data_IF_186568900940
#
_entry.id   IF_186568900940
#
_cell.length_a   1.000
_cell.length_b   1.000
_cell.length_c   1.000
_cell.angle_alpha   90.00
_cell.angle_beta   90.00
_cell.angle_gamma   90.00
#
_symmetry.space_group_name_H-M   'P 1'
#
loop_
_entity.id
_entity.type
_entity.pdbx_description
1 polymer ?
2 polymer ?
3 polymer ?
4 water ?
#
# COMPACT_ATOMS: atom_id res chain seq x y z
N UNK A 1 -17.58 -15.42 -9.49
CA UNK A 1 -17.49 -14.93 -10.92
C UNK A 1 -16.47 -13.80 -11.16
N UNK A 2 -16.68 -12.60 -10.62
CA UNK A 2 -15.81 -11.43 -10.97
C UNK A 2 -14.56 -11.17 -10.09
N UNK A 3 -13.74 -12.20 -9.86
CA UNK A 3 -12.42 -12.02 -9.20
C UNK A 3 -11.31 -12.78 -9.93
N UNK A 4 -10.15 -12.12 -10.06
CA UNK A 4 -8.90 -12.77 -10.49
C UNK A 4 -7.97 -12.89 -9.30
N UNK A 5 -7.51 -14.10 -9.01
CA UNK A 5 -6.65 -14.37 -7.86
C UNK A 5 -5.22 -14.59 -8.32
N UNK A 6 -4.28 -13.82 -7.78
CA UNK A 6 -2.83 -13.99 -8.03
C UNK A 6 -2.12 -14.22 -6.68
N UNK A 7 -0.93 -14.85 -6.72
CA UNK A 7 -0.11 -14.93 -5.51
C UNK A 7 0.40 -13.56 -5.08
N UNK A 8 0.37 -13.25 -3.79
CA UNK A 8 0.77 -11.89 -3.48
C UNK A 8 2.22 -11.53 -3.80
N UNK A 9 3.11 -12.49 -3.86
CA UNK A 9 4.49 -12.13 -4.07
C UNK A 9 5.21 -13.28 -4.72
N UNK A 10 6.30 -12.94 -5.43
CA UNK A 10 7.25 -13.86 -6.03
C UNK A 10 8.61 -13.20 -5.97
N UNK A 11 9.67 -13.99 -6.04
CA UNK A 11 11.01 -13.45 -6.17
C UNK A 11 11.87 -14.36 -7.06
N UNK A 12 12.96 -13.83 -7.58
CA UNK A 12 13.94 -14.64 -8.31
C UNK A 12 15.22 -13.84 -8.44
N UNK A 13 16.26 -14.50 -8.90
CA UNK A 13 17.55 -13.86 -9.07
C UNK A 13 17.75 -13.49 -10.56
N UNK A 14 18.55 -12.44 -10.82
CA UNK A 14 18.73 -11.99 -12.19
C UNK A 14 19.12 -13.13 -13.11
N UNK A 15 18.51 -13.18 -14.29
CA UNK A 15 18.70 -14.28 -15.23
C UNK A 15 17.80 -15.49 -15.13
N UNK A 16 17.06 -15.64 -14.04
CA UNK A 16 16.08 -16.74 -13.89
C UNK A 16 14.84 -16.50 -14.72
N UNK A 17 14.18 -17.58 -15.09
CA UNK A 17 12.80 -17.51 -15.59
C UNK A 17 11.85 -17.63 -14.43
N UNK A 18 10.88 -16.75 -14.34
CA UNK A 18 9.79 -16.90 -13.38
C UNK A 18 8.42 -16.80 -14.06
N UNK A 19 7.39 -17.30 -13.38
CA UNK A 19 6.03 -17.30 -13.91
C UNK A 19 5.03 -16.75 -12.90
N UNK A 20 4.19 -15.82 -13.34
CA UNK A 20 3.14 -15.23 -12.49
C UNK A 20 1.78 -15.80 -12.83
N UNK A 21 1.03 -16.33 -11.87
CA UNK A 21 -0.26 -16.90 -12.22
C UNK A 21 -1.44 -16.01 -11.84
N UNK A 22 -2.60 -16.41 -12.34
CA UNK A 22 -3.85 -15.69 -12.21
C UNK A 22 -4.98 -16.72 -12.40
N UNK A 23 -5.79 -16.95 -11.37
CA UNK A 23 -7.00 -17.81 -11.49
C UNK A 23 -8.27 -17.00 -11.60
N UNK A 24 -9.04 -17.27 -12.65
CA UNK A 24 -10.35 -16.71 -12.82
C UNK A 24 -11.48 -17.71 -12.78
N UNK A 25 -12.60 -17.25 -13.31
CA UNK A 25 -13.78 -18.05 -13.47
C UNK A 25 -14.21 -18.06 -14.93
N UNK A 26 -15.27 -18.81 -15.19
CA UNK A 26 -15.91 -18.84 -16.50
C UNK A 26 -16.44 -17.49 -16.95
N UNK A 27 -16.49 -16.52 -16.05
CA UNK A 27 -17.01 -15.19 -16.37
C UNK A 27 -16.01 -14.24 -17.02
N UNK A 28 -14.73 -14.59 -16.86
CA UNK A 28 -13.61 -13.74 -17.25
C UNK A 28 -12.54 -14.55 -18.01
N UNK A 29 -11.57 -15.13 -17.30
CA UNK A 29 -10.37 -15.65 -17.91
C UNK A 29 -10.69 -16.80 -18.88
N UNK A 30 -11.72 -17.58 -18.62
CA UNK A 30 -11.95 -18.75 -19.48
C UNK A 30 -12.31 -18.34 -20.91
N UNK A 31 -13.19 -17.34 -21.09
CA UNK A 31 -13.76 -17.12 -22.46
C UNK A 31 -13.51 -15.76 -23.06
N UNK A 32 -13.11 -14.82 -22.21
CA UNK A 32 -12.88 -13.47 -22.61
C UNK A 32 -11.40 -13.25 -22.67
N UNK A 33 -11.01 -12.06 -23.14
CA UNK A 33 -9.62 -11.70 -23.38
C UNK A 33 -9.01 -11.30 -22.00
N UNK A 34 -7.75 -11.68 -21.80
CA UNK A 34 -6.95 -11.39 -20.59
C UNK A 34 -5.80 -10.47 -21.02
N UNK A 35 -5.40 -9.56 -20.14
CA UNK A 35 -4.29 -8.62 -20.34
C UNK A 35 -3.33 -8.72 -19.15
N UNK A 36 -2.08 -8.32 -19.33
CA UNK A 36 -1.11 -8.19 -18.21
C UNK A 36 -0.49 -6.80 -18.19
N UNK A 37 -0.38 -6.21 -16.98
CA UNK A 37 0.25 -4.90 -16.69
C UNK A 37 1.42 -5.00 -15.69
N UNK A 38 2.50 -4.26 -15.98
CA UNK A 38 3.57 -3.95 -15.02
C UNK A 38 3.31 -2.59 -14.35
N UNK A 39 3.60 -2.52 -13.08
CA UNK A 39 3.47 -1.30 -12.35
C UNK A 39 4.73 -1.13 -11.55
N UNK A 40 5.54 -0.14 -11.97
CA UNK A 40 6.84 0.15 -11.35
C UNK A 40 6.77 1.40 -10.53
N UNK A 41 7.57 1.46 -9.49
CA UNK A 41 7.52 2.68 -8.70
C UNK A 41 7.70 3.95 -9.52
N UNK A 42 6.80 4.90 -9.30
CA UNK A 42 6.88 6.21 -9.91
C UNK A 42 6.35 6.30 -11.32
N UNK A 43 5.76 5.20 -11.82
CA UNK A 43 5.18 5.22 -13.18
C UNK A 43 3.78 4.60 -13.22
N UNK A 44 3.01 4.91 -14.24
CA UNK A 44 1.66 4.42 -14.39
C UNK A 44 1.75 2.94 -14.81
N UNK A 45 0.68 2.15 -14.60
CA UNK A 45 0.63 0.79 -15.11
C UNK A 45 0.85 0.74 -16.62
N UNK A 46 1.58 -0.30 -17.08
CA UNK A 46 2.02 -0.43 -18.46
C UNK A 46 1.58 -1.78 -19.00
N UNK A 47 0.86 -1.77 -20.11
CA UNK A 47 0.33 -2.93 -20.78
C UNK A 47 1.51 -3.73 -21.33
N UNK A 48 1.62 -5.02 -20.94
CA UNK A 48 2.64 -5.89 -21.45
C UNK A 48 2.12 -6.85 -22.51
N UNK A 49 0.92 -7.40 -22.28
CA UNK A 49 0.30 -8.47 -23.09
C UNK A 49 -1.16 -8.13 -23.29
N UNK A 50 -1.69 -8.32 -24.48
CA UNK A 50 -3.13 -8.10 -24.76
C UNK A 50 -3.71 -9.34 -25.44
N UNK A 51 -5.01 -9.54 -25.24
CA UNK A 51 -5.75 -10.60 -25.89
C UNK A 51 -5.12 -11.94 -25.66
N UNK A 52 -4.89 -12.23 -24.38
CA UNK A 52 -4.37 -13.53 -23.89
C UNK A 52 -2.86 -13.73 -24.00
N UNK A 53 -2.32 -13.69 -25.21
CA UNK A 53 -0.88 -13.96 -25.42
C UNK A 53 -0.13 -13.02 -26.40
N UNK A 54 -0.71 -11.89 -26.77
CA UNK A 54 -0.04 -10.97 -27.72
C UNK A 54 0.82 -9.99 -26.99
N UNK A 55 2.12 -10.01 -27.23
CA UNK A 55 3.01 -9.04 -26.63
C UNK A 55 2.78 -7.65 -27.22
N UNK A 56 2.71 -6.68 -26.33
CA UNK A 56 2.49 -5.29 -26.72
C UNK A 56 3.70 -4.71 -27.45
N UNK A 57 3.48 -3.74 -28.33
CA UNK A 57 4.52 -3.06 -29.06
C UNK A 57 5.57 -2.50 -28.13
N UNK A 58 6.83 -2.77 -28.42
CA UNK A 58 7.93 -2.24 -27.62
C UNK A 58 8.30 -2.99 -26.38
N UNK A 59 7.50 -3.97 -25.96
CA UNK A 59 7.84 -4.77 -24.79
C UNK A 59 8.83 -5.86 -25.23
N UNK A 60 9.90 -6.11 -24.45
CA UNK A 60 10.87 -7.11 -24.89
C UNK A 60 10.34 -8.54 -24.90
N UNK A 61 10.88 -9.40 -25.76
CA UNK A 61 10.34 -10.74 -26.00
C UNK A 61 10.66 -11.73 -24.86
N UNK A 62 11.32 -11.25 -23.82
CA UNK A 62 11.45 -12.04 -22.61
C UNK A 62 10.14 -12.10 -21.81
N UNK A 63 9.19 -11.21 -22.12
CA UNK A 63 7.84 -11.31 -21.58
C UNK A 63 6.94 -12.14 -22.50
N UNK A 64 6.25 -13.16 -21.96
CA UNK A 64 5.25 -13.93 -22.72
C UNK A 64 4.09 -14.36 -21.82
N UNK A 65 2.94 -14.69 -22.38
CA UNK A 65 1.81 -15.17 -21.59
C UNK A 65 1.01 -16.28 -22.26
N UNK A 66 0.29 -17.02 -21.43
CA UNK A 66 -0.56 -18.12 -21.92
C UNK A 66 -1.84 -18.16 -21.07
N UNK A 67 -2.73 -19.08 -21.45
CA UNK A 67 -3.99 -19.20 -20.80
C UNK A 67 -4.45 -20.63 -21.00
N UNK A 68 -4.87 -21.26 -19.91
CA UNK A 68 -5.40 -22.62 -19.98
C UNK A 68 -6.60 -22.69 -19.05
N UNK A 69 -7.79 -22.86 -19.65
CA UNK A 69 -9.04 -22.91 -18.91
C UNK A 69 -9.19 -21.67 -18.07
N UNK A 70 -9.47 -21.84 -16.78
CA UNK A 70 -9.61 -20.64 -15.92
C UNK A 70 -8.31 -20.10 -15.36
N UNK A 71 -7.16 -20.63 -15.79
CA UNK A 71 -5.84 -20.05 -15.43
C UNK A 71 -5.09 -19.32 -16.56
N UNK A 72 -4.42 -18.22 -16.20
CA UNK A 72 -3.51 -17.48 -17.09
C UNK A 72 -2.16 -17.31 -16.40
N UNK A 73 -1.08 -17.19 -17.18
CA UNK A 73 0.30 -17.17 -16.66
C UNK A 73 1.10 -16.16 -17.48
N UNK A 74 1.82 -15.28 -16.79
CA UNK A 74 2.82 -14.42 -17.38
C UNK A 74 4.20 -14.99 -17.04
N UNK A 75 4.98 -15.35 -18.08
CA UNK A 75 6.39 -15.74 -17.95
C UNK A 75 7.37 -14.58 -18.26
N UNK A 76 8.35 -14.40 -17.39
CA UNK A 76 9.49 -13.51 -17.64
C UNK A 76 10.78 -14.32 -17.63
N UNK A 77 11.37 -14.54 -18.79
CA UNK A 77 12.70 -15.10 -18.87
C UNK A 77 13.74 -13.98 -18.65
N UNK A 78 14.96 -14.40 -18.31
CA UNK A 78 16.09 -13.47 -18.23
C UNK A 78 15.83 -12.29 -17.30
N UNK A 79 15.27 -12.58 -16.14
CA UNK A 79 14.92 -11.56 -15.13
C UNK A 79 15.99 -10.49 -14.89
N UNK A 80 15.59 -9.23 -14.80
CA UNK A 80 16.54 -8.14 -14.64
C UNK A 80 16.15 -7.32 -13.41
N UNK A 81 17.11 -6.67 -12.75
CA UNK A 81 16.84 -5.78 -11.62
C UNK A 81 15.67 -4.78 -11.87
N UNK A 82 15.69 -4.21 -13.08
CA UNK A 82 14.66 -3.33 -13.62
C UNK A 82 13.21 -3.90 -13.59
N UNK A 83 13.05 -5.23 -13.50
CA UNK A 83 11.72 -5.87 -13.52
C UNK A 83 10.99 -5.87 -12.16
N UNK A 84 11.68 -5.57 -11.08
CA UNK A 84 11.07 -5.52 -9.75
C UNK A 84 9.95 -4.45 -9.71
N UNK A 85 8.79 -4.86 -9.21
CA UNK A 85 7.58 -4.08 -9.16
C UNK A 85 6.37 -5.03 -9.18
N UNK A 86 5.18 -4.47 -9.44
CA UNK A 86 3.92 -5.20 -9.30
C UNK A 86 3.45 -5.64 -10.70
N UNK A 87 2.91 -6.87 -10.78
CA UNK A 87 2.40 -7.44 -12.03
C UNK A 87 0.93 -7.85 -11.80
N UNK A 88 0.03 -7.36 -12.66
CA UNK A 88 -1.44 -7.60 -12.56
C UNK A 88 -1.96 -8.31 -13.81
N UNK A 89 -2.74 -9.38 -13.66
CA UNK A 89 -3.59 -9.81 -14.76
C UNK A 89 -4.85 -8.96 -14.70
N UNK A 90 -5.56 -8.95 -15.82
CA UNK A 90 -6.83 -8.25 -15.98
C UNK A 90 -7.63 -9.00 -17.02
N UNK A 91 -8.94 -8.88 -16.97
CA UNK A 91 -9.82 -9.51 -17.93
C UNK A 91 -11.12 -8.75 -18.00
N UNK A 92 -11.85 -8.98 -19.08
CA UNK A 92 -13.25 -8.63 -19.17
C UNK A 92 -14.11 -9.67 -18.45
N UNK A 93 -15.04 -9.21 -17.62
CA UNK A 93 -15.99 -10.08 -16.92
C UNK A 93 -17.41 -9.79 -17.39
N UNK A 94 -18.13 -10.81 -17.81
CA UNK A 94 -19.46 -10.53 -18.35
C UNK A 94 -20.60 -11.04 -17.47
N UNK A 95 -20.38 -11.08 -16.15
CA UNK A 95 -21.37 -11.62 -15.19
C UNK A 95 -22.65 -10.81 -15.10
N UNK A 96 -22.57 -9.51 -15.35
CA UNK A 96 -23.73 -8.66 -15.39
C UNK A 96 -24.10 -8.47 -16.85
N UNK A 97 -23.50 -9.24 -17.74
CA UNK A 97 -23.82 -9.13 -19.15
C UNK A 97 -23.43 -7.83 -19.82
N UNK A 98 -22.42 -7.14 -19.30
CA UNK A 98 -21.85 -6.03 -20.02
C UNK A 98 -20.36 -6.12 -19.87
N UNK A 99 -19.66 -5.11 -20.38
CA UNK A 99 -18.21 -5.04 -20.29
C UNK A 99 -17.73 -4.54 -18.91
N UNK A 100 -17.45 -5.45 -17.98
CA UNK A 100 -16.80 -5.04 -16.72
C UNK A 100 -15.32 -5.47 -16.76
N UNK A 101 -14.44 -4.53 -16.46
CA UNK A 101 -13.02 -4.77 -16.39
C UNK A 101 -12.68 -5.17 -14.97
N UNK A 102 -11.91 -6.25 -14.82
CA UNK A 102 -11.42 -6.72 -13.50
C UNK A 102 -9.89 -6.90 -13.50
N UNK A 103 -9.23 -6.27 -12.54
CA UNK A 103 -7.81 -6.51 -12.25
C UNK A 103 -7.64 -7.59 -11.19
N UNK A 104 -6.62 -8.41 -11.35
CA UNK A 104 -6.17 -9.30 -10.33
C UNK A 104 -5.62 -8.55 -9.15
N UNK A 105 -5.46 -9.26 -8.04
CA UNK A 105 -4.90 -8.73 -6.82
C UNK A 105 -3.49 -8.17 -6.91
N UNK A 106 -2.73 -8.57 -7.91
CA UNK A 106 -1.35 -8.12 -8.06
C UNK A 106 -0.36 -9.05 -7.43
N UNK A 107 0.75 -9.32 -8.10
CA UNK A 107 1.89 -10.02 -7.53
C UNK A 107 3.08 -9.09 -7.41
N UNK A 108 3.67 -8.98 -6.23
CA UNK A 108 4.85 -8.13 -6.07
C UNK A 108 6.08 -9.01 -6.34
N UNK A 109 6.84 -8.65 -7.38
CA UNK A 109 8.04 -9.39 -7.75
C UNK A 109 9.26 -8.69 -7.17
N UNK A 110 10.06 -9.39 -6.36
CA UNK A 110 11.37 -8.89 -5.91
C UNK A 110 12.44 -9.59 -6.74
N UNK A 111 13.36 -8.85 -7.34
CA UNK A 111 14.49 -9.44 -8.04
C UNK A 111 15.63 -9.34 -7.05
N UNK A 112 16.09 -10.48 -6.57
CA UNK A 112 16.95 -10.50 -5.42
C UNK A 112 18.27 -9.79 -5.73
N UNK A 113 18.45 -8.63 -5.10
CA UNK A 113 19.61 -7.73 -5.27
C UNK A 113 20.70 -8.02 -4.21
N UNK A 114 20.31 -8.42 -3.00
CA UNK A 114 21.23 -8.65 -1.91
C UNK A 114 20.89 -9.92 -1.13
N UNK A 115 21.76 -10.33 -0.19
CA UNK A 115 21.45 -11.57 0.49
C UNK A 115 20.24 -11.41 1.38
N UNK A 116 19.52 -12.51 1.59
CA UNK A 116 18.35 -12.48 2.49
C UNK A 116 18.79 -12.08 3.88
N UNK A 117 17.92 -11.33 4.57
CA UNK A 117 18.20 -10.87 5.91
C UNK A 117 16.96 -11.01 6.76
N UNK A 118 17.12 -11.64 7.93
CA UNK A 118 16.06 -11.82 8.89
C UNK A 118 15.82 -10.55 9.70
N UNK A 119 14.55 -10.24 10.02
CA UNK A 119 14.22 -9.04 10.79
C UNK A 119 14.78 -9.04 12.25
N UNK A 120 15.17 -7.88 12.77
CA UNK A 120 15.35 -7.73 14.21
C UNK A 120 13.99 -7.33 14.73
N UNK A 121 13.56 -7.91 15.84
CA UNK A 121 12.24 -7.61 16.43
C UNK A 121 12.42 -7.17 17.88
N UNK A 122 11.93 -5.97 18.21
CA UNK A 122 11.90 -5.54 19.60
C UNK A 122 10.47 -5.24 20.03
N UNK A 123 10.08 -5.73 21.21
CA UNK A 123 8.71 -5.58 21.69
C UNK A 123 8.73 -4.79 23.01
N UNK A 124 8.01 -3.66 23.09
CA UNK A 124 7.84 -2.95 24.34
C UNK A 124 6.41 -3.06 24.92
N UNK A 125 6.34 -3.23 26.26
CA UNK A 125 5.03 -3.22 26.93
C UNK A 125 4.54 -1.79 27.13
N UNK A 126 3.30 -1.62 27.60
CA UNK A 126 2.80 -0.31 27.95
C UNK A 126 3.64 0.35 29.00
N UNK A 127 3.81 1.67 28.89
CA UNK A 127 4.49 2.41 29.96
C UNK A 127 3.56 2.62 31.17
N UNK A 128 4.14 2.95 32.32
CA UNK A 128 3.35 3.17 33.52
C UNK A 128 2.62 4.50 33.37
N UNK A 129 3.29 5.47 32.73
CA UNK A 129 2.70 6.76 32.34
C UNK A 129 1.42 6.61 31.54
N UNK A 130 1.47 5.73 30.54
CA UNK A 130 0.31 5.48 29.65
C UNK A 130 -0.81 4.71 30.36
N UNK A 131 -0.42 3.70 31.15
CA UNK A 131 -1.34 3.02 32.05
C UNK A 131 -1.97 3.98 33.07
N UNK A 132 -1.20 4.94 33.59
CA UNK A 132 -1.75 5.96 34.52
C UNK A 132 -2.81 6.82 33.83
N UNK A 133 -2.63 7.01 32.54
CA UNK A 133 -3.59 7.68 31.68
C UNK A 133 -4.65 6.68 31.11
N UNK A 134 -4.84 5.53 31.78
CA UNK A 134 -5.87 4.53 31.42
C UNK A 134 -5.89 4.05 29.96
N UNK A 135 -4.69 3.96 29.36
CA UNK A 135 -4.48 3.31 28.05
C UNK A 135 -3.33 2.34 28.15
N UNK A 136 -3.23 1.48 27.14
CA UNK A 136 -2.18 0.49 27.05
C UNK A 136 -1.87 0.21 25.55
N UNK A 137 -0.61 0.41 25.16
CA UNK A 137 -0.19 0.16 23.78
C UNK A 137 1.08 -0.69 23.82
N UNK A 138 1.00 -1.85 23.15
CA UNK A 138 2.16 -2.66 22.90
C UNK A 138 2.74 -2.19 21.57
N UNK A 139 4.08 -2.08 21.51
CA UNK A 139 4.84 -1.68 20.33
C UNK A 139 5.86 -2.78 19.86
N UNK A 140 5.64 -3.28 18.65
CA UNK A 140 6.48 -4.32 18.04
C UNK A 140 7.21 -3.71 16.84
N UNK A 141 8.52 -3.57 16.99
CA UNK A 141 9.34 -2.85 16.00
C UNK A 141 10.17 -3.89 15.24
N UNK A 142 10.07 -3.89 13.91
CA UNK A 142 10.66 -4.90 13.02
C UNK A 142 11.58 -4.23 11.98
N UNK A 143 12.87 -4.53 11.98
CA UNK A 143 13.79 -3.82 11.08
C UNK A 143 14.78 -4.73 10.41
N UNK A 144 15.46 -4.19 9.40
CA UNK A 144 16.59 -4.85 8.71
C UNK A 144 16.23 -6.17 8.05
N UNK A 145 15.01 -6.29 7.53
CA UNK A 145 14.67 -7.52 6.77
C UNK A 145 14.74 -7.34 5.23
N UNK A 146 15.11 -8.41 4.55
CA UNK A 146 15.10 -8.44 3.08
C UNK A 146 14.88 -9.88 2.59
N UNK A 147 13.95 -10.10 1.63
CA UNK A 147 13.07 -9.12 0.99
C UNK A 147 12.04 -8.47 1.92
N UNK A 148 11.31 -7.52 1.38
CA UNK A 148 10.57 -6.57 2.22
C UNK A 148 9.14 -6.92 2.51
N UNK A 149 8.86 -8.22 2.68
CA UNK A 149 7.53 -8.72 3.10
C UNK A 149 7.61 -9.47 4.42
N UNK A 150 6.80 -9.09 5.41
CA UNK A 150 6.64 -9.86 6.65
C UNK A 150 5.17 -9.96 7.02
N UNK A 151 4.83 -11.04 7.73
CA UNK A 151 3.53 -11.21 8.39
C UNK A 151 3.74 -11.01 9.91
N UNK A 152 2.84 -10.30 10.59
CA UNK A 152 2.87 -10.11 12.07
C UNK A 152 1.62 -10.76 12.74
N UNK A 153 1.83 -11.64 13.73
CA UNK A 153 0.71 -12.21 14.52
C UNK A 153 0.92 -11.78 15.98
N UNK A 154 -0.17 -11.43 16.66
CA UNK A 154 -0.09 -11.20 18.08
C UNK A 154 -0.80 -12.32 18.77
N UNK A 155 -0.38 -12.65 20.00
CA UNK A 155 -1.11 -13.61 20.84
C UNK A 155 -1.27 -13.08 22.25
N UNK A 156 -2.41 -13.42 22.86
CA UNK A 156 -2.72 -13.14 24.25
C UNK A 156 -2.63 -14.46 24.98
N UNK A 157 -1.70 -14.59 25.92
CA UNK A 157 -1.32 -15.92 26.43
C UNK A 157 -1.01 -16.79 25.20
N UNK A 158 -1.77 -17.88 24.96
CA UNK A 158 -1.54 -18.68 23.75
C UNK A 158 -2.47 -18.37 22.57
N UNK A 159 -3.34 -17.36 22.76
CA UNK A 159 -4.50 -17.16 21.89
C UNK A 159 -4.30 -16.02 20.92
N UNK A 160 -4.68 -16.21 19.64
CA UNK A 160 -4.64 -15.12 18.65
C UNK A 160 -5.45 -13.88 19.06
N UNK A 161 -4.87 -12.70 18.84
CA UNK A 161 -5.51 -11.40 19.07
C UNK A 161 -5.68 -10.79 17.69
N UNK A 162 -6.91 -10.52 17.25
CA UNK A 162 -7.07 -9.84 15.95
C UNK A 162 -7.35 -8.35 16.15
N UNK A 163 -8.26 -8.06 17.08
CA UNK A 163 -8.75 -6.71 17.28
C UNK A 163 -7.69 -5.85 18.01
N UNK A 164 -7.68 -4.55 17.70
CA UNK A 164 -6.71 -3.60 18.26
C UNK A 164 -5.30 -3.59 17.65
N UNK A 165 -5.10 -4.27 16.52
CA UNK A 165 -3.80 -4.38 15.84
C UNK A 165 -3.72 -3.40 14.67
N UNK A 166 -2.70 -2.54 14.68
CA UNK A 166 -2.43 -1.64 13.53
C UNK A 166 -0.94 -1.82 13.13
N UNK A 167 -0.68 -2.23 11.87
CA UNK A 167 0.67 -2.52 11.35
C UNK A 167 0.94 -1.69 10.08
N UNK A 168 2.17 -1.20 9.95
CA UNK A 168 2.50 -0.33 8.83
C UNK A 168 2.84 -1.22 7.66
N UNK A 169 2.80 -0.67 6.45
CA UNK A 169 3.41 -1.30 5.30
C UNK A 169 4.91 -1.18 5.51
N UNK A 170 5.68 -2.09 4.96
CA UNK A 170 7.12 -2.05 5.16
C UNK A 170 7.69 -1.00 4.26
N UNK A 171 8.67 -0.25 4.77
CA UNK A 171 9.31 0.77 3.99
C UNK A 171 10.80 0.48 3.93
N UNK A 172 11.39 0.82 2.77
CA UNK A 172 12.81 0.66 2.55
C UNK A 172 13.63 1.63 3.40
N UNK A 173 14.61 1.11 4.16
CA UNK A 173 15.52 1.88 5.02
C UNK A 173 16.66 2.49 4.21
N UNK A 174 17.51 3.29 4.87
CA UNK A 174 18.76 3.81 4.25
C UNK A 174 19.56 2.70 3.54
N UNK A 175 19.62 1.52 4.17
CA UNK A 175 20.43 0.39 3.68
C UNK A 175 19.75 -0.60 2.74
N UNK A 176 18.64 -0.19 2.12
CA UNK A 176 17.86 -1.05 1.20
C UNK A 176 17.21 -2.32 1.79
N UNK A 177 17.32 -2.49 3.10
CA UNK A 177 16.47 -3.44 3.79
C UNK A 177 15.23 -2.67 4.28
N UNK A 178 14.31 -3.38 4.94
CA UNK A 178 13.00 -2.86 5.21
C UNK A 178 12.72 -2.82 6.70
N UNK A 179 11.79 -1.95 7.04
CA UNK A 179 11.34 -1.79 8.40
C UNK A 179 9.82 -1.79 8.41
N UNK A 180 9.25 -2.26 9.52
CA UNK A 180 7.83 -2.07 9.84
C UNK A 180 7.58 -1.96 11.37
N UNK A 181 6.34 -1.59 11.71
CA UNK A 181 5.93 -1.58 13.11
C UNK A 181 4.46 -1.96 13.29
N UNK A 182 4.18 -2.67 14.38
CA UNK A 182 2.84 -3.12 14.69
C UNK A 182 2.52 -2.67 16.11
N UNK A 183 1.34 -2.07 16.28
CA UNK A 183 0.83 -1.61 17.56
C UNK A 183 -0.41 -2.38 17.93
N UNK A 184 -0.44 -2.85 19.17
CA UNK A 184 -1.61 -3.50 19.74
C UNK A 184 -2.10 -2.60 20.84
N UNK A 185 -3.33 -2.11 20.66
CA UNK A 185 -3.99 -1.29 21.65
C UNK A 185 -4.92 -2.13 22.54
N UNK A 186 -4.76 -1.97 23.85
CA UNK A 186 -5.59 -2.70 24.82
C UNK A 186 -6.08 -1.79 25.90
N UNK A 187 -7.09 -2.26 26.65
CA UNK A 187 -7.47 -1.60 27.88
C UNK A 187 -6.45 -1.98 28.94
N UNK A 188 -6.22 -1.12 29.94
CA UNK A 188 -5.32 -1.57 31.01
C UNK A 188 -5.81 -2.85 31.73
N UNK A 189 -7.14 -3.02 31.85
CA UNK A 189 -7.69 -4.24 32.46
C UNK A 189 -7.37 -5.46 31.62
N UNK A 190 -7.41 -5.31 30.30
CA UNK A 190 -6.99 -6.36 29.36
C UNK A 190 -5.51 -6.74 29.45
N UNK A 191 -4.65 -5.72 29.56
CA UNK A 191 -3.21 -5.91 29.72
C UNK A 191 -2.89 -6.71 30.95
N UNK A 192 -3.46 -6.31 32.08
CA UNK A 192 -3.14 -6.97 33.36
C UNK A 192 -3.87 -8.29 33.62
N UNK A 193 -4.89 -8.59 32.81
CA UNK A 193 -5.65 -9.83 32.94
C UNK A 193 -5.00 -11.00 32.23
N UNK A 194 -3.95 -10.75 31.45
CA UNK A 194 -3.24 -11.85 30.81
C UNK A 194 -1.87 -12.15 31.41
N UNK A 195 -1.46 -13.41 31.27
CA UNK A 195 -0.14 -13.84 31.73
C UNK A 195 0.95 -13.28 30.78
N UNK A 196 0.64 -13.17 29.50
CA UNK A 196 1.59 -12.61 28.53
C UNK A 196 0.95 -12.24 27.21
N UNK A 197 1.65 -11.41 26.46
CA UNK A 197 1.36 -11.19 25.05
C UNK A 197 2.63 -11.39 24.21
N UNK A 198 2.47 -11.85 22.97
CA UNK A 198 3.63 -11.95 22.10
C UNK A 198 3.36 -11.30 20.77
N UNK A 199 4.43 -10.79 20.16
CA UNK A 199 4.43 -10.37 18.78
C UNK A 199 5.25 -11.39 18.00
N UNK A 200 4.62 -12.06 17.03
CA UNK A 200 5.26 -13.08 16.21
C UNK A 200 5.43 -12.55 14.79
N UNK A 201 6.67 -12.57 14.32
CA UNK A 201 7.01 -12.04 12.99
C UNK A 201 7.54 -13.16 12.06
N UNK A 202 6.88 -13.32 10.93
CA UNK A 202 7.26 -14.36 9.96
C UNK A 202 7.88 -13.76 8.69
N UNK A 203 9.08 -14.21 8.36
CA UNK A 203 9.80 -13.71 7.18
C UNK A 203 10.40 -14.90 6.45
N UNK A 204 10.06 -15.04 5.17
CA UNK A 204 10.52 -16.17 4.34
C UNK A 204 10.41 -17.51 5.04
N UNK A 205 9.31 -17.78 5.72
CA UNK A 205 9.11 -19.11 6.26
C UNK A 205 9.57 -19.30 7.69
N UNK A 206 10.28 -18.32 8.25
CA UNK A 206 10.75 -18.43 9.61
C UNK A 206 9.93 -17.53 10.47
N UNK A 207 9.46 -18.04 11.61
CA UNK A 207 8.82 -17.21 12.61
C UNK A 207 9.71 -16.95 13.80
N UNK A 208 9.81 -15.67 14.22
CA UNK A 208 10.48 -15.38 15.49
C UNK A 208 9.52 -14.63 16.41
N UNK A 209 9.67 -14.78 17.70
CA UNK A 209 8.81 -14.07 18.57
C UNK A 209 9.57 -13.35 19.66
N UNK A 210 8.86 -12.35 20.22
CA UNK A 210 9.19 -11.70 21.47
C UNK A 210 7.95 -11.72 22.36
N UNK A 211 8.13 -11.83 23.66
CA UNK A 211 7.02 -11.87 24.61
C UNK A 211 7.19 -10.79 25.68
N UNK A 212 6.08 -10.20 26.12
CA UNK A 212 6.06 -9.34 27.30
C UNK A 212 4.94 -9.76 28.27
N UNK A 213 5.16 -9.45 29.55
CA UNK A 213 4.24 -9.78 30.66
C UNK A 213 4.07 -8.55 31.59
N UNK A 214 2.87 -8.36 32.17
CA UNK A 214 2.73 -7.28 33.17
C UNK A 214 3.64 -7.46 34.41
N UNK A 215 3.96 -8.72 34.75
CA UNK A 215 4.70 -9.06 35.97
C UNK A 215 3.86 -8.71 37.19
N UNK B 1 1.98 12.27 -30.35
CA UNK B 1 2.15 11.28 -29.22
C UNK B 1 0.98 11.43 -28.23
N UNK B 2 0.33 10.31 -27.84
CA UNK B 2 -0.83 10.41 -26.94
C UNK B 2 -0.39 10.63 -25.49
N UNK B 3 -0.97 11.62 -24.79
CA UNK B 3 -0.70 11.87 -23.38
C UNK B 3 -1.96 12.24 -22.60
N UNK B 4 -2.10 11.71 -21.36
CA UNK B 4 -3.20 12.11 -20.45
C UNK B 4 -2.53 12.73 -19.22
N UNK B 5 -2.92 13.95 -18.93
CA UNK B 5 -2.25 14.72 -17.91
C UNK B 5 -3.29 14.97 -16.81
N UNK B 6 -3.04 14.41 -15.60
CA UNK B 6 -3.95 14.52 -14.47
C UNK B 6 -3.63 15.70 -13.59
N UNK B 7 -4.63 16.17 -12.86
CA UNK B 7 -4.45 17.29 -11.92
C UNK B 7 -3.58 16.90 -10.69
N UNK B 8 -3.16 17.91 -9.91
CA UNK B 8 -2.16 17.75 -8.88
C UNK B 8 -2.73 17.11 -7.61
N UNK B 9 -1.84 16.70 -6.71
CA UNK B 9 -2.26 16.05 -5.45
C UNK B 9 -3.24 16.89 -4.64
N UNK B 10 -4.17 16.21 -3.93
CA UNK B 10 -5.17 16.91 -3.16
C UNK B 10 -5.14 16.48 -1.69
N UNK B 11 -5.30 17.42 -0.79
CA UNK B 11 -5.39 17.12 0.63
C UNK B 11 -6.68 17.80 1.14
N UNK B 12 -7.64 16.98 1.58
CA UNK B 12 -9.03 17.42 1.89
C UNK B 12 -9.47 16.89 3.26
N UNK B 13 -10.44 17.55 3.82
CA UNK B 13 -11.13 17.14 5.03
C UNK B 13 -12.36 16.29 4.60
N UNK B 14 -12.68 15.31 5.41
CA UNK B 14 -13.84 14.42 5.15
C UNK B 14 -15.06 15.30 5.16
N UNK B 15 -15.90 15.01 4.18
CA UNK B 15 -17.18 15.75 3.99
C UNK B 15 -17.13 16.72 2.79
N UNK B 16 -15.92 17.13 2.41
CA UNK B 16 -15.68 18.17 1.40
C UNK B 16 -15.86 17.58 0.03
N UNK B 17 -16.25 18.43 -0.92
CA UNK B 17 -16.41 18.00 -2.31
C UNK B 17 -15.09 18.13 -3.04
N UNK B 18 -14.91 17.33 -4.09
CA UNK B 18 -13.73 17.39 -4.92
C UNK B 18 -13.98 16.92 -6.34
N UNK B 19 -13.38 17.62 -7.30
CA UNK B 19 -13.37 17.19 -8.68
C UNK B 19 -11.94 17.16 -9.14
N UNK B 20 -11.51 16.01 -9.63
CA UNK B 20 -10.17 15.81 -10.22
C UNK B 20 -10.29 15.66 -11.74
N UNK B 21 -9.20 15.88 -12.47
CA UNK B 21 -9.23 16.05 -13.93
C UNK B 21 -8.13 15.27 -14.65
N UNK B 22 -8.43 15.00 -15.89
CA UNK B 22 -7.57 14.27 -16.78
C UNK B 22 -7.71 14.84 -18.20
N UNK B 23 -6.75 15.67 -18.59
CA UNK B 23 -6.78 16.35 -19.86
C UNK B 23 -5.94 15.58 -20.91
N UNK B 24 -6.50 15.37 -22.09
CA UNK B 24 -5.96 14.38 -23.05
C UNK B 24 -5.34 15.12 -24.25
N UNK B 25 -4.38 14.48 -24.91
CA UNK B 25 -3.78 15.11 -26.08
C UNK B 25 -3.37 14.04 -27.10
N UNK B 26 -3.42 14.38 -28.38
CA UNK B 26 -2.88 13.52 -29.41
C UNK B 26 -3.85 12.57 -30.05
N UNK B 27 -5.13 12.72 -29.78
CA UNK B 27 -6.14 11.86 -30.43
C UNK B 27 -7.53 12.48 -30.29
N UNK B 28 -8.50 11.96 -31.01
CA UNK B 28 -9.88 12.47 -30.95
C UNK B 28 -10.59 12.15 -29.63
N UNK B 29 -10.69 13.16 -28.74
CA UNK B 29 -11.23 12.97 -27.39
C UNK B 29 -12.65 12.39 -27.32
N UNK B 30 -13.53 12.79 -28.24
CA UNK B 30 -14.91 12.31 -28.28
C UNK B 30 -15.05 10.80 -28.61
N UNK B 31 -14.01 10.20 -29.22
CA UNK B 31 -14.14 8.88 -29.85
C UNK B 31 -13.67 7.70 -29.02
N UNK B 32 -13.13 7.92 -27.84
CA UNK B 32 -12.59 6.81 -27.03
C UNK B 32 -13.17 6.86 -25.62
N UNK B 33 -13.49 5.71 -25.05
CA UNK B 33 -13.78 5.65 -23.60
C UNK B 33 -12.56 5.99 -22.77
N UNK B 34 -12.81 6.61 -21.63
CA UNK B 34 -11.85 6.81 -20.59
C UNK B 34 -12.27 6.03 -19.36
N UNK B 35 -11.35 5.28 -18.80
CA UNK B 35 -11.53 4.67 -17.49
C UNK B 35 -10.83 5.36 -16.34
N UNK B 36 -11.34 5.04 -15.14
CA UNK B 36 -10.78 5.40 -13.88
C UNK B 36 -10.50 4.20 -13.01
N UNK B 37 -9.33 4.26 -12.38
CA UNK B 37 -8.75 3.15 -11.59
C UNK B 37 -8.33 3.70 -10.22
N UNK B 38 -8.70 3.03 -9.13
CA UNK B 38 -8.30 3.48 -7.78
C UNK B 38 -7.22 2.61 -7.27
N UNK B 39 -6.26 3.14 -6.50
CA UNK B 39 -5.31 2.28 -5.72
C UNK B 39 -5.22 2.82 -4.28
N UNK B 40 -5.85 2.09 -3.36
CA UNK B 40 -5.75 2.44 -1.96
C UNK B 40 -4.37 2.07 -1.44
N UNK B 41 -3.86 2.82 -0.45
CA UNK B 41 -2.52 2.64 0.13
C UNK B 41 -2.23 1.18 0.47
N UNK B 42 -1.17 0.63 -0.09
CA UNK B 42 -0.79 -0.75 0.17
C UNK B 42 -1.61 -1.82 -0.53
N UNK B 43 -2.51 -1.41 -1.42
CA UNK B 43 -3.48 -2.32 -2.02
C UNK B 43 -3.30 -2.30 -3.53
N UNK B 44 -4.08 -3.09 -4.24
CA UNK B 44 -3.99 -3.19 -5.68
C UNK B 44 -4.86 -2.28 -6.48
N UNK B 45 -4.75 -2.36 -7.80
CA UNK B 45 -5.54 -1.54 -8.73
C UNK B 45 -6.96 -2.04 -8.73
N UNK B 46 -7.92 -1.12 -8.68
CA UNK B 46 -9.35 -1.45 -8.78
C UNK B 46 -10.08 -0.64 -9.87
N UNK B 47 -10.75 -1.29 -10.82
CA UNK B 47 -11.48 -0.52 -11.85
C UNK B 47 -12.71 0.17 -11.22
N UNK B 48 -12.93 1.44 -11.53
CA UNK B 48 -14.08 2.21 -11.04
C UNK B 48 -15.20 2.36 -12.10
N UNK B 49 -14.81 2.58 -13.34
CA UNK B 49 -15.75 2.68 -14.45
C UNK B 49 -15.13 3.28 -15.70
N UNK B 50 -15.96 3.44 -16.73
CA UNK B 50 -15.63 4.10 -18.00
C UNK B 50 -16.67 5.12 -18.39
N UNK B 51 -16.27 6.10 -19.18
CA UNK B 51 -17.11 7.20 -19.63
C UNK B 51 -16.77 7.54 -21.05
N UNK B 52 -17.79 7.78 -21.90
CA UNK B 52 -17.62 7.98 -23.34
C UNK B 52 -17.94 9.43 -23.65
N UNK B 53 -16.89 10.26 -23.90
CA UNK B 53 -17.18 11.70 -23.97
C UNK B 53 -18.04 12.10 -25.13
N UNK B 54 -17.99 11.35 -26.22
CA UNK B 54 -18.78 11.65 -27.44
C UNK B 54 -20.28 11.80 -27.19
N UNK B 55 -20.84 11.03 -26.27
CA UNK B 55 -22.28 11.09 -25.98
C UNK B 55 -22.64 10.93 -24.52
N UNK B 56 -21.64 11.03 -23.65
CA UNK B 56 -21.79 10.92 -22.18
C UNK B 56 -22.35 9.56 -21.68
N UNK B 57 -22.10 8.50 -22.41
CA UNK B 57 -22.48 7.20 -21.92
C UNK B 57 -21.50 6.82 -20.81
N UNK B 58 -21.92 5.91 -19.92
CA UNK B 58 -21.07 5.55 -18.80
C UNK B 58 -21.36 4.18 -18.31
N UNK B 59 -20.38 3.54 -17.68
CA UNK B 59 -20.59 2.26 -16.99
C UNK B 59 -19.73 2.26 -15.77
N UNK B 60 -20.36 2.02 -14.61
CA UNK B 60 -19.72 2.00 -13.31
C UNK B 60 -19.55 0.60 -12.84
N UNK B 61 -18.44 0.33 -12.18
CA UNK B 61 -18.30 -0.93 -11.43
C UNK B 61 -19.33 -0.94 -10.28
N UNK B 62 -19.88 -2.11 -9.91
CA UNK B 62 -20.90 -2.23 -8.87
C UNK B 62 -20.54 -1.48 -7.57
N UNK B 63 -19.29 -1.58 -7.11
CA UNK B 63 -18.92 -0.97 -5.85
C UNK B 63 -18.92 0.53 -5.94
N UNK B 64 -18.95 1.06 -7.17
CA UNK B 64 -18.75 2.50 -7.37
C UNK B 64 -20.01 3.25 -7.81
N UNK B 65 -21.01 2.53 -8.33
CA UNK B 65 -22.29 3.18 -8.74
C UNK B 65 -22.81 3.99 -7.57
N UNK B 66 -23.07 5.26 -7.80
CA UNK B 66 -23.68 6.11 -6.77
C UNK B 66 -22.74 6.70 -5.75
N UNK B 67 -21.46 6.37 -5.81
CA UNK B 67 -20.45 6.84 -4.85
C UNK B 67 -19.50 7.92 -5.40
N UNK B 68 -19.50 8.12 -6.71
CA UNK B 68 -18.57 8.99 -7.43
C UNK B 68 -19.25 9.32 -8.81
N UNK B 69 -18.91 10.43 -9.46
CA UNK B 69 -19.53 10.82 -10.71
C UNK B 69 -18.39 11.11 -11.69
N UNK B 70 -18.45 10.40 -12.80
CA UNK B 70 -17.63 10.66 -14.01
C UNK B 70 -18.34 11.61 -14.91
N UNK B 71 -17.56 12.44 -15.62
CA UNK B 71 -18.08 13.37 -16.58
C UNK B 71 -16.93 13.82 -17.50
N UNK B 72 -17.21 14.76 -18.37
CA UNK B 72 -16.21 15.22 -19.34
C UNK B 72 -16.61 16.58 -19.83
N UNK B 73 -15.61 17.40 -20.17
CA UNK B 73 -15.79 18.67 -20.79
C UNK B 73 -15.18 18.61 -22.20
N UNK B 74 -16.04 18.52 -23.20
CA UNK B 74 -15.57 18.51 -24.56
C UNK B 74 -15.00 19.83 -25.08
N UNK B 75 -15.28 20.95 -24.41
CA UNK B 75 -14.67 22.21 -24.75
C UNK B 75 -13.14 22.27 -24.46
N UNK B 76 -12.64 21.39 -23.57
CA UNK B 76 -11.25 21.36 -23.12
C UNK B 76 -10.59 20.00 -23.19
N UNK B 77 -11.25 18.96 -23.69
CA UNK B 77 -10.66 17.63 -23.78
C UNK B 77 -10.25 17.14 -22.43
N UNK B 78 -11.13 17.39 -21.44
CA UNK B 78 -10.91 16.95 -20.08
C UNK B 78 -12.03 16.05 -19.50
N UNK B 79 -11.60 14.92 -18.94
CA UNK B 79 -12.43 14.01 -18.24
C UNK B 79 -12.31 14.33 -16.78
N UNK B 80 -13.40 14.13 -16.03
CA UNK B 80 -13.42 14.45 -14.58
C UNK B 80 -13.99 13.36 -13.77
N UNK B 81 -13.52 13.33 -12.53
CA UNK B 81 -14.09 12.41 -11.51
C UNK B 81 -14.44 13.30 -10.30
N UNK B 82 -15.65 13.19 -9.76
CA UNK B 82 -16.09 14.05 -8.66
C UNK B 82 -16.84 13.28 -7.56
N UNK B 83 -16.45 13.59 -6.33
CA UNK B 83 -17.17 13.26 -5.09
C UNK B 83 -17.85 14.54 -4.46
N UNK B 84 -19.07 14.38 -3.94
CA UNK B 84 -19.72 15.47 -3.17
C UNK B 84 -19.34 15.48 -1.68
N UNK B 85 -18.93 14.33 -1.16
CA UNK B 85 -18.71 14.12 0.26
C UNK B 85 -17.57 13.07 0.45
N UNK B 86 -16.35 13.52 0.41
CA UNK B 86 -15.20 12.66 0.56
C UNK B 86 -15.17 11.99 1.91
N UNK B 87 -14.84 10.68 1.90
CA UNK B 87 -14.66 9.92 3.13
C UNK B 87 -13.14 9.60 3.30
N UNK B 88 -12.70 9.36 4.53
CA UNK B 88 -11.30 8.95 4.72
C UNK B 88 -10.92 7.75 3.81
N UNK B 89 -11.86 6.83 3.59
CA UNK B 89 -11.63 5.63 2.78
C UNK B 89 -11.49 5.93 1.29
N UNK B 90 -11.67 7.20 0.88
CA UNK B 90 -11.41 7.61 -0.52
C UNK B 90 -9.94 8.00 -0.73
N UNK B 91 -9.16 7.99 0.35
CA UNK B 91 -7.72 8.19 0.31
C UNK B 91 -7.13 7.12 -0.61
N UNK B 92 -6.60 7.58 -1.74
CA UNK B 92 -6.05 6.68 -2.73
C UNK B 92 -5.31 7.49 -3.82
N UNK B 93 -4.60 6.72 -4.62
CA UNK B 93 -4.07 7.21 -5.93
C UNK B 93 -5.07 6.87 -7.04
N UNK B 94 -5.43 7.84 -7.85
CA UNK B 94 -6.41 7.69 -8.90
C UNK B 94 -5.76 7.90 -10.27
N UNK B 95 -5.92 6.92 -11.16
CA UNK B 95 -5.47 6.99 -12.53
C UNK B 95 -6.66 7.13 -13.49
N UNK B 96 -6.51 7.94 -14.56
CA UNK B 96 -7.34 7.82 -15.73
C UNK B 96 -6.53 7.11 -16.83
N UNK B 97 -7.24 6.40 -17.72
CA UNK B 97 -6.62 5.70 -18.82
C UNK B 97 -7.58 5.64 -20.03
N UNK B 98 -7.04 5.70 -21.25
CA UNK B 98 -7.82 5.60 -22.45
C UNK B 98 -8.05 4.16 -22.68
N UNK B 99 -9.28 3.78 -23.05
CA UNK B 99 -9.55 2.43 -23.52
C UNK B 99 -9.37 2.36 -25.05
N UNK B 100 -8.41 1.56 -25.50
CA UNK B 100 -8.02 1.61 -26.88
C UNK B 100 -7.44 0.31 -27.38
N UNK B 101 -6.22 0.40 -27.88
CA UNK B 101 -5.52 -0.73 -28.40
C UNK B 101 -5.42 -0.59 -29.90
N UNK B 102 -6.53 -0.27 -30.56
CA UNK B 102 -6.59 -0.12 -32.03
C UNK B 102 -6.05 -1.37 -32.76
N UNK B 103 -6.26 -2.54 -32.15
CA UNK B 103 -5.72 -3.79 -32.70
C UNK B 103 -6.43 -4.16 -33.99
N UNK B 104 -7.72 -3.81 -34.06
CA UNK B 104 -8.56 -3.96 -35.25
C UNK B 104 -8.98 -2.58 -35.80
N UNK B 105 -9.49 -2.60 -37.03
CA UNK B 105 -10.04 -1.38 -37.61
C UNK B 105 -10.95 -0.62 -36.65
N UNK B 106 -11.77 -1.34 -35.87
CA UNK B 106 -12.70 -0.70 -34.98
C UNK B 106 -12.79 -1.40 -33.63
N UNK B 107 -13.22 -0.62 -32.66
CA UNK B 107 -13.47 -1.12 -31.34
C UNK B 107 -12.30 -0.84 -30.42
N UNK B 108 -12.49 -1.14 -29.14
CA UNK B 108 -11.48 -0.93 -28.14
C UNK B 108 -11.59 -2.09 -27.18
N UNK B 109 -10.49 -2.43 -26.52
CA UNK B 109 -10.52 -3.50 -25.52
C UNK B 109 -9.43 -3.47 -24.44
N UNK B 110 -8.44 -2.55 -24.52
CA UNK B 110 -7.32 -2.54 -23.55
C UNK B 110 -7.01 -1.07 -23.12
N UNK B 111 -6.84 -0.86 -21.84
CA UNK B 111 -6.36 0.43 -21.35
C UNK B 111 -4.90 0.65 -21.76
N UNK B 112 -4.73 1.46 -22.78
CA UNK B 112 -3.40 1.64 -23.45
C UNK B 112 -2.53 2.84 -22.96
N UNK B 113 -3.09 4.06 -22.91
CA UNK B 113 -2.38 5.26 -22.47
C UNK B 113 -2.99 5.70 -21.17
N UNK B 114 -2.12 5.95 -20.18
CA UNK B 114 -2.51 6.25 -18.81
C UNK B 114 -1.97 7.60 -18.36
N UNK B 115 -2.77 8.23 -17.52
CA UNK B 115 -2.34 9.46 -16.85
C UNK B 115 -1.31 9.13 -15.79
N UNK B 116 -0.71 10.15 -15.19
CA UNK B 116 0.33 9.90 -14.23
C UNK B 116 -0.17 9.65 -12.78
N UNK B 117 -1.49 9.69 -12.56
CA UNK B 117 -2.07 9.55 -11.28
C UNK B 117 -2.24 10.86 -10.52
N UNK B 118 -3.35 10.96 -9.80
CA UNK B 118 -3.63 12.03 -8.80
C UNK B 118 -3.77 11.39 -7.39
N UNK B 119 -2.92 11.79 -6.47
CA UNK B 119 -3.03 11.36 -5.06
C UNK B 119 -4.10 12.19 -4.34
N UNK B 120 -5.03 11.53 -3.62
CA UNK B 120 -6.05 12.24 -2.85
C UNK B 120 -5.97 11.73 -1.42
N UNK B 121 -5.80 12.65 -0.46
CA UNK B 121 -5.79 12.30 0.92
C UNK B 121 -6.93 12.97 1.59
N UNK B 122 -7.67 12.21 2.41
CA UNK B 122 -8.87 12.67 3.08
C UNK B 122 -8.78 12.29 4.58
N UNK B 123 -8.94 13.28 5.45
CA UNK B 123 -8.91 13.09 6.86
C UNK B 123 -10.07 13.73 7.57
N UNK B 124 -10.56 13.00 8.54
CA UNK B 124 -11.47 13.59 9.47
C UNK B 124 -10.86 14.21 10.75
N UNK B 125 -9.52 14.17 10.87
CA UNK B 125 -8.83 14.64 12.05
C UNK B 125 -8.49 16.11 11.91
N UNK B 126 -8.18 16.65 13.07
CA UNK B 126 -7.84 18.01 13.29
C UNK B 126 -6.38 18.13 13.81
N UNK B 127 -5.73 19.28 13.61
CA UNK B 127 -4.38 19.49 14.16
C UNK B 127 -4.35 19.05 15.63
N UNK B 128 -3.30 18.34 16.01
CA UNK B 128 -3.22 17.78 17.36
C UNK B 128 -1.80 17.32 17.63
N UNK B 129 -1.27 17.79 18.74
CA UNK B 129 0.09 17.43 19.12
C UNK B 129 0.10 16.12 19.87
N UNK B 130 1.24 15.42 19.85
CA UNK B 130 1.28 14.05 20.41
C UNK B 130 1.42 14.00 21.93
N UNK B 131 1.15 12.83 22.47
CA UNK B 131 1.63 12.49 23.83
C UNK B 131 2.88 11.65 23.65
N UNK B 132 3.84 11.82 24.52
CA UNK B 132 5.08 11.07 24.44
C UNK B 132 5.23 10.24 25.73
N UNK B 133 5.55 8.95 25.55
CA UNK B 133 5.65 8.02 26.66
C UNK B 133 7.01 7.39 26.59
N UNK B 134 7.64 7.11 27.76
CA UNK B 134 8.94 6.46 27.73
C UNK B 134 8.76 4.97 27.42
N UNK B 135 9.67 4.42 26.64
CA UNK B 135 9.75 2.96 26.44
C UNK B 135 11.05 2.49 27.13
N UNK B 136 10.90 1.90 28.31
CA UNK B 136 12.04 1.65 29.20
C UNK B 136 12.85 0.44 28.74
N UNK B 137 14.18 0.45 29.00
CA UNK B 137 15.10 -0.70 28.92
C UNK B 137 14.59 -1.95 29.63
N UNK B 138 14.26 -2.96 28.83
CA UNK B 138 13.79 -4.27 29.30
C UNK B 138 15.02 -5.03 29.78
N UNK B 139 14.94 -5.61 30.97
CA UNK B 139 16.13 -6.15 31.67
C UNK B 139 17.03 -4.99 32.13
N UNK B 140 17.90 -5.28 33.10
CA UNK B 140 18.80 -4.25 33.66
C UNK B 140 20.14 -4.81 34.19
N UNK B 141 20.62 -5.89 33.56
CA UNK B 141 21.92 -6.52 33.90
C UNK B 141 22.23 -7.72 32.96
N UNK B 142 22.11 -7.52 31.64
CA UNK B 142 22.13 -8.64 30.68
C UNK B 142 23.53 -9.23 30.42
N UNK B 143 23.56 -10.31 29.64
CA UNK B 143 24.80 -10.92 29.14
C UNK B 143 24.90 -10.85 27.60
N UNK B 144 24.02 -10.04 26.99
CA UNK B 144 23.96 -9.83 25.54
C UNK B 144 24.22 -8.41 25.09
N UNK B 145 25.21 -7.76 25.70
CA UNK B 145 25.80 -6.53 25.18
C UNK B 145 25.01 -5.24 25.33
N UNK B 146 23.95 -5.09 24.54
CA UNK B 146 23.26 -3.81 24.43
C UNK B 146 21.81 -3.86 24.92
N UNK B 147 21.25 -2.68 25.17
CA UNK B 147 19.84 -2.51 25.55
C UNK B 147 19.15 -1.53 24.61
N UNK B 148 17.88 -1.80 24.29
CA UNK B 148 17.06 -0.91 23.47
C UNK B 148 16.04 -0.18 24.33
N UNK B 149 15.88 1.10 24.08
CA UNK B 149 14.95 1.97 24.80
C UNK B 149 14.43 2.95 23.79
N UNK B 150 13.39 3.69 24.13
CA UNK B 150 12.77 4.53 23.13
C UNK B 150 11.73 5.46 23.67
N UNK B 151 11.06 6.15 22.74
CA UNK B 151 9.90 6.99 23.02
C UNK B 151 8.79 6.64 22.02
N UNK B 152 7.59 6.43 22.55
CA UNK B 152 6.32 6.34 21.78
C UNK B 152 5.67 7.76 21.67
N UNK B 153 5.49 8.18 20.41
CA UNK B 153 4.93 9.48 20.06
C UNK B 153 3.57 9.23 19.52
N UNK B 154 2.57 9.48 20.37
CA UNK B 154 1.23 8.95 20.19
C UNK B 154 0.23 10.06 19.81
N UNK B 155 -0.58 9.76 18.80
CA UNK B 155 -1.82 10.48 18.47
C UNK B 155 -1.60 11.92 18.10
N UNK B 156 -0.90 12.13 17.00
CA UNK B 156 -0.77 13.47 16.41
C UNK B 156 -1.27 13.56 14.96
N UNK B 157 -1.53 14.80 14.54
CA UNK B 157 -1.95 15.12 13.18
C UNK B 157 -1.62 16.59 12.84
N UNK B 158 -1.15 16.87 11.61
CA UNK B 158 -0.71 15.96 10.55
C UNK B 158 0.76 15.56 10.71
N UNK B 159 1.24 14.76 9.77
CA UNK B 159 2.66 14.58 9.61
C UNK B 159 3.30 15.92 9.35
N UNK B 160 4.60 16.06 9.63
CA UNK B 160 5.55 15.17 10.25
C UNK B 160 5.85 15.56 11.72
N UNK B 161 6.56 14.67 12.41
CA UNK B 161 7.18 14.89 13.71
C UNK B 161 8.69 14.68 13.55
N UNK B 162 9.50 15.46 14.24
CA UNK B 162 10.95 15.17 14.29
C UNK B 162 11.30 14.72 15.71
N UNK B 163 12.16 13.71 15.80
CA UNK B 163 12.67 13.19 17.08
C UNK B 163 14.21 13.17 17.06
N UNK B 164 14.79 13.71 18.12
CA UNK B 164 16.21 13.64 18.38
C UNK B 164 16.41 13.09 19.78
N UNK B 165 17.64 12.71 20.09
CA UNK B 165 18.03 12.18 21.40
C UNK B 165 19.19 12.98 21.97
N UNK B 166 19.07 13.35 23.24
CA UNK B 166 20.05 14.20 23.93
C UNK B 166 20.35 15.48 23.12
N UNK B 167 19.31 16.03 22.50
CA UNK B 167 19.41 17.25 21.65
C UNK B 167 20.34 17.07 20.45
N UNK B 168 20.39 15.85 19.89
CA UNK B 168 21.26 15.57 18.75
C UNK B 168 22.64 15.14 19.13
N UNK B 169 22.97 15.20 20.42
CA UNK B 169 24.21 14.65 20.95
C UNK B 169 24.26 13.13 20.80
N UNK B 170 23.09 12.46 20.84
CA UNK B 170 23.05 11.00 20.60
C UNK B 170 22.49 10.73 19.23
N UNK B 171 23.35 10.38 18.27
CA UNK B 171 22.90 10.03 16.90
C UNK B 171 23.13 8.55 16.52
N UNK B 172 24.16 7.90 17.03
CA UNK B 172 24.42 6.49 16.70
C UNK B 172 23.42 5.54 17.34
N UNK B 173 22.92 4.60 16.57
CA UNK B 173 22.06 3.55 17.08
C UNK B 173 20.59 3.92 17.09
N UNK B 174 20.24 5.06 16.50
CA UNK B 174 18.89 5.57 16.59
C UNK B 174 18.07 5.15 15.36
N UNK B 175 16.85 4.67 15.60
CA UNK B 175 15.95 4.31 14.51
C UNK B 175 14.57 4.87 14.85
N UNK B 176 14.19 5.92 14.15
CA UNK B 176 12.90 6.50 14.28
C UNK B 176 12.10 5.85 13.10
N UNK B 177 11.00 5.18 13.46
CA UNK B 177 10.26 4.40 12.51
C UNK B 177 9.18 5.27 11.80
N UNK B 178 8.82 4.95 10.53
CA UNK B 178 7.63 5.55 9.92
C UNK B 178 6.35 5.36 10.74
N UNK B 179 5.55 6.43 10.82
CA UNK B 179 4.29 6.47 11.60
C UNK B 179 3.29 5.46 11.10
N UNK B 180 2.46 4.96 12.04
CA UNK B 180 1.24 4.23 11.65
C UNK B 180 0.15 5.30 11.64
N UNK B 181 -0.77 5.14 10.71
CA UNK B 181 -1.98 5.99 10.59
C UNK B 181 -3.10 5.12 11.14
N UNK B 182 -3.70 5.50 12.27
CA UNK B 182 -4.76 4.69 12.89
C UNK B 182 -6.09 5.00 12.27
N UNK B 183 -7.09 4.13 12.49
CA UNK B 183 -8.40 4.40 11.94
C UNK B 183 -9.04 5.67 12.52
N UNK B 184 -8.51 6.21 13.63
CA UNK B 184 -8.95 7.53 14.16
C UNK B 184 -8.55 8.73 13.29
N UNK B 185 -7.52 8.52 12.46
CA UNK B 185 -6.96 9.56 11.61
C UNK B 185 -5.70 10.14 12.16
N UNK B 186 -5.35 9.76 13.39
CA UNK B 186 -4.14 10.26 14.11
C UNK B 186 -2.98 9.32 13.87
N UNK B 187 -1.77 9.87 13.79
CA UNK B 187 -0.57 9.10 13.55
C UNK B 187 0.09 8.75 14.89
N UNK B 188 0.82 7.65 14.92
CA UNK B 188 1.70 7.38 16.07
C UNK B 188 3.02 6.91 15.50
N UNK B 189 4.13 7.26 16.14
CA UNK B 189 5.39 6.67 15.76
C UNK B 189 6.21 6.33 17.00
N UNK B 190 7.27 5.58 16.78
CA UNK B 190 8.24 5.24 17.84
C UNK B 190 9.66 5.48 17.33
N UNK B 191 10.51 5.92 18.27
CA UNK B 191 11.93 6.03 18.05
C UNK B 191 12.62 5.19 19.09
N UNK B 192 13.55 4.35 18.64
CA UNK B 192 14.30 3.49 19.51
C UNK B 192 15.80 3.77 19.35
N UNK B 193 16.55 3.66 20.44
CA UNK B 193 18.01 3.80 20.42
C UNK B 193 18.62 2.60 21.13
N UNK B 194 19.63 1.99 20.51
CA UNK B 194 20.36 0.90 21.15
C UNK B 194 21.62 1.43 21.81
N UNK B 195 21.77 1.09 23.09
CA UNK B 195 22.86 1.61 23.90
C UNK B 195 23.58 0.50 24.66
N UNK B 196 24.83 0.74 25.07
CA UNK B 196 25.49 -0.26 25.93
C UNK B 196 24.71 -0.44 27.25
N UNK B 197 24.41 -1.74 27.55
CA UNK B 197 23.76 -2.10 28.82
C UNK B 197 24.42 -1.44 30.03
N UNK B 198 25.76 -1.42 30.06
CA UNK B 198 26.50 -0.84 31.18
C UNK B 198 26.20 0.66 31.44
N UNK B 199 25.80 1.40 30.41
CA UNK B 199 25.64 2.87 30.50
C UNK B 199 24.28 3.37 31.08
N UNK B 200 23.39 2.44 31.42
CA UNK B 200 22.18 2.75 32.22
C UNK B 200 22.54 3.19 33.67
N UNK B 201 23.75 2.90 34.12
CA UNK B 201 24.23 3.33 35.43
C UNK B 201 24.87 4.72 35.46
N UNK B 202 24.97 5.36 34.28
CA UNK B 202 25.57 6.69 34.13
C UNK B 202 24.71 7.60 33.27
N UNK B 203 24.44 7.17 32.05
CA UNK B 203 23.99 8.08 30.99
C UNK B 203 22.49 8.33 31.01
N UNK B 204 22.12 9.61 30.99
CA UNK B 204 20.73 10.02 30.91
C UNK B 204 20.31 10.01 29.45
N UNK B 205 19.09 9.54 29.21
CA UNK B 205 18.52 9.51 27.87
C UNK B 205 17.21 10.31 27.79
N UNK B 206 17.20 11.30 26.89
CA UNK B 206 16.07 12.22 26.72
C UNK B 206 15.75 12.28 25.24
N UNK B 207 14.58 11.80 24.84
CA UNK B 207 14.12 11.97 23.46
C UNK B 207 13.42 13.34 23.36
N UNK B 208 13.82 14.11 22.34
CA UNK B 208 13.29 15.45 22.08
C UNK B 208 12.36 15.37 20.84
N UNK B 209 11.07 15.67 21.02
CA UNK B 209 10.00 15.48 19.98
C UNK B 209 9.47 16.88 19.58
N UNK B 210 9.45 17.20 18.23
CA UNK B 210 8.83 18.52 17.82
C UNK B 210 7.72 18.24 16.78
N UNK B 211 6.49 18.58 17.11
CA UNK B 211 5.42 18.63 16.13
C UNK B 211 5.15 20.08 15.78
N UNK B 212 5.61 20.48 14.60
CA UNK B 212 5.56 21.92 14.24
C UNK B 212 4.12 22.44 13.99
N UNK B 213 3.25 21.61 13.36
CA UNK B 213 1.85 22.05 13.15
C UNK B 213 1.09 22.43 14.41
N UNK B 214 1.42 21.84 15.55
CA UNK B 214 0.82 22.18 16.86
C UNK B 214 1.73 23.02 17.71
N UNK B 215 2.90 23.35 17.19
CA UNK B 215 3.93 24.05 17.95
C UNK B 215 4.23 23.38 19.30
N UNK B 216 4.52 22.09 19.21
CA UNK B 216 4.62 21.20 20.33
C UNK B 216 6.02 20.64 20.33
N UNK B 217 6.70 20.92 21.42
CA UNK B 217 8.06 20.57 21.74
C UNK B 217 7.95 19.89 23.12
N UNK B 218 8.37 18.62 23.20
CA UNK B 218 8.34 17.82 24.44
C UNK B 218 9.70 17.16 24.61
N UNK B 219 10.20 17.16 25.84
CA UNK B 219 11.43 16.47 26.19
C UNK B 219 11.12 15.40 27.23
N UNK B 220 11.30 14.13 26.85
CA UNK B 220 10.97 13.01 27.76
C UNK B 220 12.21 12.22 28.17
N UNK B 221 12.48 12.15 29.48
CA UNK B 221 13.50 11.26 30.06
C UNK B 221 13.06 9.77 30.09
N UNK B 222 13.92 8.89 29.57
CA UNK B 222 13.65 7.47 29.52
C UNK B 222 14.64 6.78 30.42
N UNK B 223 14.14 6.15 31.48
CA UNK B 223 15.02 5.55 32.49
C UNK B 223 14.48 4.19 32.95
N UNK B 224 15.39 3.28 33.36
CA UNK B 224 14.96 1.92 33.71
C UNK B 224 14.00 1.85 34.89
N UNK B 225 13.22 0.76 34.89
CA UNK B 225 11.93 0.64 35.62
C UNK B 225 12.06 0.10 37.05
N UNK B 226 10.93 -0.02 37.77
CA UNK B 226 10.96 -0.37 39.18
C UNK B 226 9.60 -0.90 39.69
N UNK C 3 -17.68 2.12 -33.68
CA UNK C 3 -16.58 3.11 -33.79
C UNK C 3 -15.43 2.52 -32.99
N UNK C 4 -14.65 3.38 -32.32
CA UNK C 4 -13.89 2.98 -31.12
C UNK C 4 -14.83 2.91 -29.90
N UNK C 5 -16.12 3.30 -30.08
CA UNK C 5 -17.14 3.08 -28.96
C UNK C 5 -17.34 1.60 -28.67
N UNK C 6 -17.39 0.79 -29.72
CA UNK C 6 -17.60 -0.66 -29.55
C UNK C 6 -16.47 -1.30 -28.68
N UNK C 7 -16.84 -2.11 -27.70
CA UNK C 7 -15.89 -2.77 -26.80
C UNK C 7 -15.93 -4.30 -27.06
N UNK C 8 -14.82 -4.85 -27.50
CA UNK C 8 -14.75 -6.30 -27.88
C UNK C 8 -14.07 -7.14 -26.82
N UNK C 9 -14.82 -8.00 -26.11
CA UNK C 9 -14.28 -8.65 -24.93
C UNK C 9 -13.67 -9.99 -25.29
N UNK C 10 -14.29 -10.53 -26.57
CA UNK C 10 -13.66 -11.74 -27.04
C UNK C 10 -13.83 -11.75 -28.56
N UNK C 11 -13.19 -12.69 -29.26
CA UNK C 11 -13.27 -12.70 -30.69
C UNK C 11 -14.72 -12.76 -31.21
N UNK C 12 -14.98 -12.07 -32.32
CA UNK C 12 -16.29 -12.03 -32.98
C UNK C 12 -17.45 -11.50 -32.10
N UNK C 13 -17.13 -10.73 -31.05
CA UNK C 13 -18.14 -10.18 -30.17
C UNK C 13 -17.90 -8.68 -29.96
N UNK C 14 -18.96 -7.92 -29.75
CA UNK C 14 -18.85 -6.49 -29.37
C UNK C 14 -20.07 -5.98 -28.60
N UNK C 15 -19.78 -5.17 -27.61
CA UNK C 15 -20.75 -4.24 -27.00
C UNK C 15 -20.67 -2.89 -27.72
N UNK C 16 -21.75 -2.13 -27.58
CA UNK C 16 -21.96 -0.89 -28.28
C UNK C 16 -21.70 -0.97 -29.80
N UNK C 17 -22.20 -2.05 -30.46
CA UNK C 17 -21.93 -2.25 -31.87
C UNK C 17 -22.93 -1.45 -32.70
N UNK C 18 -22.42 -0.81 -33.75
CA UNK C 18 -23.11 0.27 -34.49
C UNK C 18 -23.99 -0.19 -35.66
#
# INVERSE_FOLDING_TARGET
QSVLTQPPSASGTPGQRISISCSGTSSNVENNYVYWYQHLPGTAPKLLIYRNDHRSSGIPDRFSASKSGTSASLAISGLRPEDEGDYYCAAWDDSRGGPDWVFGGGTKLTVLAQPKAAPSVTLFPPSSEELQANKATLVCLISDFYPGAVTVAWKADSSPVKAGVETTTPSKQSNNKYAASSYLSLTPEQWKSHKSYSCQVTHEGSTVEKTVAPT
EIQLEQSGAEVKKSGESLKISCQTSGYSFSDYWIGWVRQMPGKGLEWMGIFYPGDSDSRYSPSFEGQVTMSADRSTNTAHLQWSSLKPSDTALYYCARLGGDYEDSGADAFDFWGQGTLVTVSSASTKGPSVFPLAPSSKSTSGGTAALGCLVKDYFPEPVTVSWNSGALTSGVHTFPAVLQSSGLYSLSSVVTVPSSSLGTQTYICNVNHKPSNTKVDKKVEPKS
NNTKKSIKIRPRQAFYATNGIIG
#
